data_IF_124164000449
#
_entry.id   IF_124164000449
#
_cell.length_a   1.000
_cell.length_b   1.000
_cell.length_c   1.000
_cell.angle_alpha   90.00
_cell.angle_beta   90.00
_cell.angle_gamma   90.00
#
_symmetry.space_group_name_H-M   'P 1'
#
loop_
_entity.id
_entity.type
_entity.pdbx_description
1 polymer ?
#
# COMPACT_ATOMS: atom_id res chain seq x y z
N UNK A 1 -2.27 2.07 -25.73
CA UNK A 1 -3.86 2.86 -25.45
C UNK A 1 -3.35 4.21 -26.01
N UNK A 2 -2.52 4.99 -26.43
CA UNK A 2 -2.27 6.39 -26.83
C UNK A 2 -2.79 7.11 -25.87
N UNK A 3 -2.65 7.41 -24.71
CA UNK A 3 -3.13 8.11 -23.74
C UNK A 3 -1.82 9.04 -23.15
N UNK A 4 -1.97 10.43 -23.68
CA UNK A 4 -0.56 11.59 -23.21
C UNK A 4 -0.47 11.81 -22.07
N UNK A 5 0.27 11.32 -20.90
CA UNK A 5 0.27 11.36 -19.48
C UNK A 5 1.13 12.52 -19.22
N UNK A 6 1.01 13.30 -18.57
CA UNK A 6 2.22 14.37 -17.88
C UNK A 6 1.75 14.26 -16.27
N UNK A 7 2.69 13.92 -15.71
CA UNK A 7 3.11 13.60 -14.22
C UNK A 7 4.06 14.83 -13.71
N UNK A 8 3.26 15.42 -12.44
CA UNK A 8 3.61 16.15 -11.66
C UNK A 8 4.07 15.91 -10.33
N UNK A 9 4.93 15.89 -9.50
CA UNK A 9 5.41 15.57 -8.32
C UNK A 9 6.59 16.12 -7.80
N UNK A 10 6.58 16.30 -6.56
CA UNK A 10 7.77 16.52 -5.30
C UNK A 10 8.81 15.94 -5.46
N UNK A 11 9.94 16.59 -5.32
CA UNK A 11 11.29 16.31 -5.72
C UNK A 11 11.77 15.92 -3.93
N UNK A 12 11.98 14.62 -3.83
CA UNK A 12 12.72 14.52 -2.55
C UNK A 12 14.36 14.67 -2.40
N UNK A 13 14.73 16.01 -2.62
CA UNK A 13 16.48 16.05 -2.59
C UNK A 13 16.90 15.00 -1.36
N UNK A 14 18.03 13.64 -1.90
CA UNK A 14 18.58 13.00 -0.73
C UNK A 14 17.61 11.54 -0.63
N UNK A 15 16.48 11.52 -1.33
CA UNK A 15 16.21 10.19 -1.65
C UNK A 15 16.26 9.95 -2.85
N UNK A 16 17.32 8.95 -3.28
CA UNK A 16 17.40 7.90 -4.18
C UNK A 16 17.15 6.48 -4.04
N UNK A 17 15.54 6.67 -3.99
CA UNK A 17 14.64 5.28 -3.64
C UNK A 17 15.18 4.33 -5.56
N UNK A 18 15.06 3.19 -5.48
CA UNK A 18 14.93 2.64 -6.71
C UNK A 18 13.20 2.65 -7.37
N UNK A 19 12.77 3.57 -6.57
CA UNK A 19 11.77 4.00 -7.49
C UNK A 19 11.63 5.28 -8.44
N UNK A 20 12.91 5.99 -7.89
CA UNK A 20 12.63 7.30 -8.74
C UNK A 20 13.56 6.47 -9.82
N UNK A 21 14.25 5.84 -10.09
CA UNK A 21 14.90 5.23 -11.62
C UNK A 21 13.97 4.61 -12.25
N UNK A 22 12.84 3.67 -11.67
CA UNK A 22 11.57 2.76 -12.60
C UNK A 22 11.24 4.18 -13.13
N UNK A 23 10.25 5.37 -12.29
CA UNK A 23 9.26 6.01 -12.56
C UNK A 23 10.15 6.93 -13.82
N UNK A 24 11.34 7.50 -13.86
CA UNK A 24 11.74 7.88 -14.76
C UNK A 24 12.33 7.35 -15.97
N UNK A 25 12.43 5.79 -15.98
CA UNK A 25 12.74 5.04 -17.05
C UNK A 25 11.94 4.75 -17.37
N UNK A 26 10.55 4.55 -16.99
CA UNK A 26 9.36 4.66 -17.91
C UNK A 26 8.26 5.94 -18.59
N UNK A 27 8.79 7.43 -17.89
CA UNK A 27 7.90 8.27 -18.03
C UNK A 27 9.46 9.39 -18.28
N UNK A 28 9.13 9.59 -19.74
CA UNK A 28 10.03 11.09 -20.10
C UNK A 28 9.55 12.19 -19.84
N UNK A 29 7.87 12.59 -19.64
CA UNK A 29 7.12 13.46 -19.76
C UNK A 29 7.17 14.01 -17.60
N UNK A 30 7.71 13.31 -16.93
CA UNK A 30 8.00 13.80 -15.14
C UNK A 30 8.60 15.00 -15.22
N UNK A 31 7.99 16.06 -14.54
CA UNK A 31 8.15 17.29 -13.75
C UNK A 31 7.73 17.09 -12.79
N UNK A 32 9.24 17.90 -12.10
CA UNK A 32 9.28 17.76 -10.91
C UNK A 32 9.19 19.11 -10.35
N UNK A 33 8.92 19.33 -9.22
CA UNK A 33 8.46 20.78 -8.40
C UNK A 33 9.57 20.55 -7.34
N UNK A 34 10.55 21.38 -7.23
CA UNK A 34 11.00 21.51 -5.93
C UNK A 34 10.33 22.87 -5.11
N UNK A 35 9.75 22.30 -4.18
CA UNK A 35 9.45 22.61 -3.21
C UNK A 35 10.54 22.54 -2.07
N UNK A 36 10.81 23.83 -1.24
CA UNK A 36 11.68 23.40 -0.50
C UNK A 36 11.10 23.27 0.87
N UNK A 37 11.74 22.27 1.21
CA UNK A 37 11.59 21.85 2.65
C UNK A 37 11.49 23.03 3.32
N UNK A 38 10.14 23.05 4.31
CA UNK A 38 9.84 23.81 5.32
C UNK A 38 11.62 23.60 6.68
N UNK A 39 12.38 23.94 6.97
CA UNK A 39 13.25 23.86 8.24
C UNK A 39 12.62 22.97 8.99
N UNK A 40 11.68 22.07 9.39
CA UNK A 40 11.52 21.31 9.92
C UNK A 40 12.83 20.42 10.69
N UNK A 41 13.52 20.84 11.70
CA UNK A 41 14.58 20.11 12.13
C UNK A 41 14.59 18.74 11.95
N UNK A 42 14.95 18.06 11.20
CA UNK A 42 15.41 16.51 11.03
C UNK A 42 16.23 16.12 11.96
N UNK A 43 15.68 15.69 12.97
CA UNK A 43 16.50 14.68 13.94
C UNK A 43 17.84 14.09 13.45
N UNK A 44 18.71 14.72 13.01
CA UNK A 44 20.01 14.32 12.87
C UNK A 44 20.02 12.91 13.35
N UNK A 45 20.12 11.35 13.37
CA UNK A 45 20.05 10.39 13.95
C UNK A 45 21.33 9.85 14.90
N UNK A 46 22.22 11.11 15.15
CA UNK A 46 22.90 11.13 15.47
C UNK A 46 22.91 11.23 16.93
N UNK A 47 22.77 10.43 17.70
CA UNK A 47 22.70 10.86 18.82
C UNK A 47 23.89 11.52 19.76
N UNK A 48 23.12 12.06 20.86
CA UNK A 48 23.92 13.73 20.78
C UNK A 48 25.18 12.80 21.91
N UNK A 49 26.28 13.42 21.70
CA UNK A 49 27.24 12.47 22.62
C UNK A 49 27.94 13.53 23.74
N UNK A 50 27.53 14.71 23.68
CA UNK A 50 28.05 15.66 24.80
C UNK A 50 26.92 16.29 25.87
N UNK A 51 26.68 16.61 26.92
CA UNK A 51 25.52 17.63 27.69
C UNK A 51 24.98 17.95 27.56
N UNK A 52 25.83 19.44 26.34
CA UNK A 52 25.20 20.06 25.95
C UNK A 52 24.33 19.97 24.72
N UNK A 53 24.28 19.00 23.74
CA UNK A 53 24.19 18.34 22.83
C UNK A 53 22.64 17.70 23.56
N UNK A 54 22.68 17.02 24.37
CA UNK A 54 21.36 16.01 25.26
C UNK A 54 20.31 17.39 25.62
N UNK A 55 20.98 18.37 26.08
CA UNK A 55 20.24 19.58 26.53
C UNK A 55 19.39 20.00 25.50
N UNK A 56 20.21 20.89 24.14
CA UNK A 56 19.91 21.15 23.19
C UNK A 56 18.93 19.99 22.71
N UNK A 57 19.21 19.01 22.37
CA UNK A 57 18.03 17.63 22.27
C UNK A 57 16.97 17.45 22.83
N UNK A 58 17.10 17.44 24.26
CA UNK A 58 16.03 17.33 24.87
C UNK A 58 14.60 18.95 24.98
N UNK A 59 15.34 19.99 24.82
CA UNK A 59 14.67 21.22 24.33
C UNK A 59 14.29 21.27 23.07
N UNK A 60 15.08 20.69 21.96
CA UNK A 60 14.01 20.83 20.56
C UNK A 60 14.03 19.62 20.17
N UNK A 61 13.25 18.11 21.31
CA UNK A 61 12.26 17.20 21.49
C UNK A 61 11.04 17.63 21.70
N UNK A 62 11.09 18.58 23.26
CA UNK A 62 9.98 19.49 23.83
C UNK A 62 9.58 20.63 22.92
N UNK A 63 10.32 21.14 22.26
CA UNK A 63 9.77 21.56 21.37
C UNK A 63 8.80 21.48 20.21
N UNK A 64 9.24 20.41 19.68
CA UNK A 64 8.95 19.41 18.92
C UNK A 64 7.47 18.61 19.18
N UNK A 65 7.89 18.12 20.55
CA UNK A 65 6.70 17.47 21.05
C UNK A 65 4.98 18.89 21.35
N UNK A 66 5.80 19.63 21.35
CA UNK A 66 4.55 21.18 22.05
C UNK A 66 4.34 21.36 20.20
N UNK A 67 5.16 21.65 19.10
CA UNK A 67 5.07 21.85 17.78
C UNK A 67 3.72 20.92 17.33
N UNK A 68 4.66 19.99 17.26
CA UNK A 68 3.81 18.45 16.79
C UNK A 68 3.07 17.40 18.11
N UNK A 69 2.32 17.75 18.95
CA UNK A 69 1.57 17.31 19.85
C UNK A 69 -0.03 17.63 19.11
N UNK A 70 -0.15 17.96 18.15
CA UNK A 70 -0.90 18.13 17.09
C UNK A 70 -0.84 16.85 16.34
N UNK A 71 -1.99 16.50 15.93
CA UNK A 71 -1.91 15.41 15.04
C UNK A 71 -1.64 16.00 13.39
N UNK A 72 -0.85 15.42 12.39
CA UNK A 72 -1.05 15.54 11.21
C UNK A 72 -2.31 15.62 10.74
N UNK A 73 -2.84 16.96 10.55
CA UNK A 73 -3.58 16.96 9.87
C UNK A 73 -3.81 17.62 8.93
N UNK A 74 -4.67 18.05 7.75
CA UNK A 74 -4.50 18.71 6.57
C UNK A 74 -4.04 20.43 6.77
N UNK A 75 -4.27 20.55 7.96
CA UNK A 75 -4.35 21.80 8.67
C UNK A 75 -3.17 21.94 9.00
N UNK A 76 -2.04 20.85 9.23
CA UNK A 76 -0.80 21.44 10.06
C UNK A 76 0.24 21.22 9.67
N UNK A 77 -0.13 20.51 8.01
CA UNK A 77 1.12 20.81 7.15
C UNK A 77 0.77 22.20 6.76
N UNK A 78 1.88 22.62 7.46
CA UNK A 78 2.62 24.18 7.46
C UNK A 78 2.85 24.91 6.24
N UNK A 79 2.74 24.16 4.91
CA UNK A 79 3.11 24.86 4.42
C UNK A 79 1.81 24.58 2.61
N UNK A 80 2.34 25.71 1.88
CA UNK A 80 1.44 25.86 0.95
C UNK A 80 1.51 24.78 -0.21
N UNK A 81 1.82 23.75 -0.27
CA UNK A 81 2.18 23.03 -1.33
C UNK A 81 1.47 22.98 -2.10
N UNK A 82 0.12 23.35 -2.14
CA UNK A 82 -1.14 23.12 -2.99
C UNK A 82 -1.10 24.59 -4.31
N UNK A 83 -0.82 25.71 -3.76
CA UNK A 83 -0.60 26.70 -4.47
C UNK A 83 1.01 26.38 -5.55
N UNK A 84 1.79 26.08 -4.82
CA UNK A 84 2.98 25.79 -5.91
C UNK A 84 3.13 24.60 -7.10
N UNK A 85 1.93 23.28 -6.75
CA UNK A 85 1.02 22.36 -7.63
C UNK A 85 0.54 22.89 -9.24
N UNK A 86 -0.76 23.84 -7.75
CA UNK A 86 -1.51 24.89 -8.82
C UNK A 86 -0.71 25.82 -10.01
N UNK A 87 0.22 26.36 -9.57
CA UNK A 87 1.17 26.92 -10.19
C UNK A 87 1.85 26.49 -11.63
N UNK A 88 2.25 25.41 -11.16
CA UNK A 88 2.95 24.51 -12.21
C UNK A 88 2.08 23.51 -12.93
N UNK A 89 1.02 22.94 -12.71
CA UNK A 89 0.16 22.84 -13.06
C UNK A 89 -0.56 23.51 -14.08
N UNK A 90 -1.40 24.62 -13.94
CA UNK A 90 -1.67 25.13 -15.06
C UNK A 90 -1.11 25.70 -16.14
N UNK A 91 0.10 26.11 -15.99
CA UNK A 91 0.73 26.07 -17.89
C UNK A 91 0.89 24.85 -18.58
N UNK A 92 0.71 23.76 -17.82
CA UNK A 92 0.92 22.07 -18.41
C UNK A 92 -0.69 21.77 -18.87
N UNK A 93 -1.80 22.34 -17.79
CA UNK A 93 -3.28 22.06 -18.47
C UNK A 93 -3.36 22.59 -19.98
N UNK A 94 -3.26 24.03 -19.70
CA UNK A 94 -3.51 25.17 -20.76
C UNK A 94 -2.83 24.50 -22.06
N UNK A 95 -1.36 24.33 -21.97
CA UNK A 95 -0.29 24.22 -23.36
C UNK A 95 -0.70 22.75 -23.66
N UNK A 96 -1.05 21.47 -22.99
CA UNK A 96 -1.03 20.14 -23.20
C UNK A 96 -2.54 20.14 -23.81
N UNK A 97 -3.36 20.87 -23.89
CA UNK A 97 -4.86 20.56 -23.80
C UNK A 97 -5.66 19.53 -22.82
N UNK A 98 -5.16 18.97 -21.23
CA UNK A 98 -5.76 18.30 -20.06
C UNK A 98 -6.94 18.54 -20.24
N UNK A 99 -7.33 17.17 -20.16
CA UNK A 99 -8.85 17.01 -19.92
C UNK A 99 -9.37 16.91 -18.49
N UNK A 100 -8.01 15.78 -18.25
CA UNK A 100 -8.46 14.70 -16.84
C UNK A 100 -7.23 15.34 -16.09
N UNK A 101 -7.76 15.52 -14.92
CA UNK A 101 -6.51 15.24 -13.48
C UNK A 101 -6.96 14.23 -12.51
N UNK A 102 -5.36 13.48 -12.29
CA UNK A 102 -5.90 12.57 -11.13
C UNK A 102 -4.81 12.83 -9.57
N UNK A 103 -5.32 12.94 -8.97
CA UNK A 103 -4.38 13.26 -7.63
C UNK A 103 -4.10 12.14 -6.99
N UNK A 104 -3.14 11.32 -6.95
CA UNK A 104 -3.21 9.85 -5.80
C UNK A 104 -2.20 10.99 -4.72
N UNK A 105 -3.26 10.87 -3.50
CA UNK A 105 -3.10 11.92 -2.33
C UNK A 105 -2.15 10.87 -0.98
N UNK A 106 -1.75 11.62 -0.84
CA UNK A 106 -0.47 11.76 0.75
C UNK A 106 0.46 12.79 0.86
N UNK A 107 0.34 13.46 1.02
CA UNK A 107 -0.50 13.82 2.26
C UNK A 107 -1.52 14.30 1.89
N UNK A 108 -2.93 14.72 2.87
CA UNK A 108 -4.18 15.11 2.33
C UNK A 108 -4.04 16.27 2.15
N UNK A 109 -3.06 17.15 2.61
CA UNK A 109 -3.47 19.24 2.51
C UNK A 109 -3.24 18.88 0.77
N UNK A 110 -2.45 18.23 0.49
CA UNK A 110 -2.07 18.47 -1.27
C UNK A 110 -3.47 18.44 -1.77
N UNK A 111 -4.89 17.67 -1.61
CA UNK A 111 -5.67 17.88 -2.03
C UNK A 111 -6.22 19.26 -2.28
N UNK A 112 -5.66 20.37 -1.38
CA UNK A 112 -6.26 22.09 -1.84
C UNK A 112 -6.17 22.34 -3.08
N UNK A 113 -4.95 21.26 -3.50
CA UNK A 113 -4.48 22.19 -5.63
C UNK A 113 -6.18 21.55 -6.09
N UNK A 114 -6.87 20.74 -6.23
CA UNK A 114 -7.85 20.70 -6.52
C UNK A 114 -8.85 21.22 -6.16
N UNK A 115 -9.57 21.93 -5.45
CA UNK A 115 -10.60 23.11 -5.15
C UNK A 115 -9.81 23.81 -5.93
N UNK A 116 -7.95 24.33 -5.89
CA UNK A 116 -7.75 25.72 -6.81
C UNK A 116 -8.35 25.12 -8.01
N UNK A 117 -7.93 23.97 -8.81
CA UNK A 117 -7.86 23.47 -10.07
C UNK A 117 -9.48 23.50 -10.71
N UNK A 118 -10.34 23.32 -9.82
CA UNK A 118 -11.62 23.29 -10.39
C UNK A 118 -12.05 24.79 -10.21
N UNK A 119 -11.93 25.59 -9.47
CA UNK A 119 -12.16 27.03 -9.75
C UNK A 119 -11.66 27.53 -10.72
N UNK A 120 -10.89 27.27 -11.61
CA UNK A 120 -9.84 27.80 -12.76
C UNK A 120 -10.61 27.20 -13.50
N UNK A 121 -10.45 26.00 -13.66
CA UNK A 121 -11.58 25.26 -14.88
C UNK A 121 -12.25 24.02 -14.60
N UNK A 122 -13.61 24.72 -14.33
CA UNK A 122 -14.76 23.78 -13.92
C UNK A 122 -14.93 22.88 -15.06
N UNK A 123 -14.90 22.36 -16.59
CA UNK A 123 -15.00 21.77 -17.33
C UNK A 123 -14.09 20.89 -17.58
N UNK A 124 -12.87 20.90 -16.67
CA UNK A 124 -12.24 19.76 -16.60
C UNK A 124 -12.58 18.74 -15.25
N UNK A 125 -11.82 17.49 -16.17
CA UNK A 125 -12.56 16.52 -14.97
C UNK A 125 -11.82 16.38 -13.68
N UNK A 126 -11.54 16.15 -12.41
CA UNK A 126 -11.11 15.97 -11.31
C UNK A 126 -11.22 14.61 -10.44
N UNK A 127 -10.12 13.65 -10.46
CA UNK A 127 -9.97 12.48 -9.86
C UNK A 127 -9.79 12.68 -8.89
N UNK A 128 -9.36 11.99 -7.77
CA UNK A 128 -8.76 11.68 -6.11
C UNK A 128 -8.71 10.45 -6.20
N UNK A 129 -7.56 9.68 -6.22
CA UNK A 129 -6.89 8.37 -5.69
C UNK A 129 -6.27 8.50 -4.14
N UNK A 130 -7.27 7.55 -3.70
CA UNK A 130 -7.20 7.72 -1.81
C UNK A 130 -7.35 6.60 -1.91
N UNK A 131 -5.50 6.04 -1.62
CA UNK A 131 -5.13 4.90 -1.07
C UNK A 131 -5.09 4.53 -0.03
N UNK A 132 -4.90 5.59 0.92
CA UNK A 132 -4.75 4.87 2.38
C UNK A 132 -6.39 5.88 3.31
N UNK A 133 -7.29 5.22 3.85
CA UNK A 133 -8.84 5.96 4.25
C UNK A 133 -8.84 7.27 5.12
N UNK A 134 -8.85 7.72 4.02
CA UNK A 134 -8.21 9.45 5.30
C UNK A 134 -9.17 9.45 6.57
N UNK A 135 -10.15 8.98 6.81
CA UNK A 135 -10.71 9.02 8.32
C UNK A 135 -10.16 8.31 9.16
N UNK A 136 -9.23 7.27 8.54
CA UNK A 136 -8.29 6.68 10.19
C UNK A 136 -7.59 7.54 11.09
N UNK A 137 -7.55 8.65 10.51
CA UNK A 137 -6.36 10.01 10.62
C UNK A 137 -7.87 10.65 11.89
N UNK A 138 -8.48 10.30 11.80
CA UNK A 138 -9.71 11.33 12.72
C UNK A 138 -9.85 10.99 14.16
N UNK A 139 -9.31 9.57 14.60
CA UNK A 139 -9.24 9.29 15.60
C UNK A 139 -8.71 9.81 16.71
N UNK A 140 -7.23 10.35 16.49
CA UNK A 140 -6.28 11.15 16.46
C UNK A 140 -6.54 12.45 16.95
N UNK A 141 -7.86 12.98 16.17
CA UNK A 141 -8.16 14.76 16.55
C UNK A 141 -9.49 15.01 17.45
N UNK A 142 -8.62 16.25 18.10
CA UNK A 142 -9.77 17.16 19.17
C UNK A 142 -11.11 17.16 18.58
N UNK A 143 -11.94 17.78 18.98
CA UNK A 143 -13.24 18.51 18.38
C UNK A 143 -12.96 19.10 17.38
N UNK A 144 -12.51 20.40 17.83
CA UNK A 144 -11.90 21.54 16.90
C UNK A 144 -11.68 21.14 15.11
N UNK A 145 -10.41 19.68 15.81
CA UNK A 145 -9.47 19.81 14.66
C UNK A 145 -10.31 18.84 13.71
N UNK A 146 -10.96 17.87 14.29
CA UNK A 146 -12.02 17.06 13.51
C UNK A 146 -13.08 17.67 12.47
N UNK A 147 -13.46 19.01 13.42
CA UNK A 147 -14.62 19.60 12.81
C UNK A 147 -13.85 20.04 11.26
N UNK A 148 -12.93 21.09 11.89
CA UNK A 148 -11.88 21.82 10.58
C UNK A 148 -11.68 20.71 9.33
N UNK A 149 -10.87 19.19 9.92
CA UNK A 149 -10.76 18.48 8.54
C UNK A 149 -11.72 17.65 7.86
N UNK A 150 -13.28 17.36 8.45
CA UNK A 150 -14.13 17.17 8.03
C UNK A 150 -14.88 17.91 7.12
N UNK A 151 -14.38 19.66 7.16
CA UNK A 151 -14.81 20.65 5.95
C UNK A 151 -14.26 20.76 5.40
N UNK A 152 -12.87 21.00 5.45
CA UNK A 152 -11.79 20.42 4.36
C UNK A 152 -12.08 19.08 3.51
N UNK A 153 -12.02 17.88 4.16
CA UNK A 153 -12.65 16.88 2.95
C UNK A 153 -14.02 17.12 2.29
N UNK A 154 -15.13 17.62 3.11
CA UNK A 154 -16.05 17.75 2.44
C UNK A 154 -16.16 18.92 0.77
N UNK A 155 -14.81 19.93 0.76
CA UNK A 155 -14.60 20.58 0.02
C UNK A 155 -13.68 19.99 -1.17
N UNK A 156 -13.02 19.54 -0.67
CA UNK A 156 -12.01 18.64 -1.80
C UNK A 156 -13.23 17.15 -2.15
N UNK A 157 -14.14 16.82 -1.92
CA UNK A 157 -14.93 15.95 -2.24
C UNK A 157 -15.99 17.08 -3.05
N UNK A 158 -16.51 17.76 -3.04
CA UNK A 158 -17.46 18.66 -3.46
C UNK A 158 -16.51 18.94 -4.94
N UNK A 159 -15.13 19.33 -4.97
CA UNK A 159 -14.55 19.63 -5.79
C UNK A 159 -13.86 18.30 -7.22
N UNK A 160 -13.70 17.07 -6.86
CA UNK A 160 -14.06 15.95 -7.55
C UNK A 160 -14.91 15.51 -8.19
N UNK A 161 -14.88 15.11 -9.76
CA UNK A 161 -15.96 13.96 -10.44
C UNK A 161 -16.05 12.59 -10.11
N UNK A 162 -14.62 11.76 -9.39
CA UNK A 162 -14.50 10.73 -9.08
C UNK A 162 -13.36 10.46 -8.16
N UNK A 163 -13.88 9.64 -7.17
CA UNK A 163 -12.76 8.82 -6.46
C UNK A 163 -12.47 7.67 -6.36
N UNK A 164 -11.39 7.41 -6.79
CA UNK A 164 -10.70 5.85 -6.58
C UNK A 164 -10.04 5.45 -5.29
N UNK A 165 -10.67 4.07 -5.11
CA UNK A 165 -10.13 3.35 -3.95
C UNK A 165 -9.55 2.01 -3.78
N UNK A 166 -8.77 1.56 -3.13
CA UNK A 166 -8.41 0.33 -3.33
C UNK A 166 -9.00 -0.92 -2.84
N UNK A 167 -10.37 -0.51 -2.14
CA UNK A 167 -11.26 -1.30 -1.27
C UNK A 167 -12.63 -1.68 -1.63
N UNK A 168 -13.11 -2.01 -1.54
CA UNK A 168 -14.74 -2.15 -1.85
C UNK A 168 -15.45 -1.56 -0.45
N UNK A 169 -14.88 -1.85 1.18
CA UNK A 169 -15.22 -1.11 1.78
C UNK A 169 -14.79 0.05 1.70
N UNK A 170 -14.25 0.89 1.54
CA UNK A 170 -13.85 2.54 1.39
C UNK A 170 -14.87 3.08 0.32
N UNK A 171 -15.02 2.57 -0.85
CA UNK A 171 -16.10 2.75 -2.23
C UNK A 171 -17.08 3.14 -1.07
N UNK A 172 -17.92 1.72 -0.20
CA UNK A 172 -18.63 2.06 0.28
C UNK A 172 -18.69 3.39 1.12
N UNK A 173 -17.97 3.66 1.81
CA UNK A 173 -17.90 4.45 2.72
C UNK A 173 -17.90 5.67 2.27
N UNK A 174 -17.18 6.06 1.29
CA UNK A 174 -17.33 7.44 0.42
C UNK A 174 -18.61 7.89 -0.45
N UNK A 175 -18.93 6.79 -1.30
CA UNK A 175 -20.57 6.92 -1.63
C UNK A 175 -21.64 7.13 -0.88
N UNK A 176 -21.46 6.42 0.19
CA UNK A 176 -22.85 7.30 1.65
C UNK A 176 -22.16 8.49 2.02
N UNK A 177 -21.31 8.79 2.40
CA UNK A 177 -20.77 9.86 2.62
C UNK A 177 -20.56 11.28 2.05
N UNK A 178 -20.70 11.09 0.94
CA UNK A 178 -20.11 12.30 0.12
C UNK A 178 -21.04 12.19 -0.79
N UNK A 179 -21.86 10.81 -1.21
CA UNK A 179 -22.84 11.14 -2.30
C UNK A 179 -22.09 11.27 -4.03
N UNK A 180 -21.12 10.41 -4.19
CA UNK A 180 -20.33 10.55 -4.97
C UNK A 180 -19.78 9.59 -5.78
N UNK A 181 -19.39 9.37 -7.24
CA UNK A 181 -19.07 7.93 -7.78
C UNK A 181 -17.80 7.90 -7.32
N UNK A 182 -17.71 6.58 -6.96
CA UNK A 182 -16.42 5.80 -6.03
C UNK A 182 -16.32 4.54 -7.32
N UNK A 183 -14.85 4.81 -7.73
CA UNK A 183 -14.57 3.25 -8.23
C UNK A 183 -13.40 2.43 -7.44
N UNK A 184 -13.83 1.41 -7.60
CA UNK A 184 -12.87 0.16 -6.83
C UNK A 184 -11.45 0.33 -7.76
N UNK A 185 -11.25 1.00 -7.86
CA UNK A 185 -9.76 0.27 -8.49
C UNK A 185 -8.46 -0.10 -7.41
N UNK A 186 -8.36 -1.37 -7.62
CA UNK A 186 -7.63 -2.62 -6.21
C UNK A 186 -6.01 -2.20 -6.83
N UNK A 187 -5.18 -2.43 -6.34
CA UNK A 187 -3.87 -2.45 -6.37
C UNK A 187 -3.32 -3.62 -7.69
N UNK A 188 -2.08 -2.92 -8.15
CA UNK A 188 -2.02 -3.96 -9.49
C UNK A 188 -1.06 -4.30 -9.12
N UNK A 189 -0.45 -5.35 -9.80
CA UNK A 189 0.80 -5.83 -10.18
C UNK A 189 1.25 -5.99 -11.42
N UNK A 190 2.46 -5.69 -11.54
CA UNK A 190 3.47 -5.73 -12.62
C UNK A 190 4.09 -7.17 -13.18
N UNK A 191 3.33 -8.03 -13.98
CA UNK A 191 3.24 -9.48 -14.45
C UNK A 191 4.74 -9.68 -15.48
N UNK A 192 5.26 -8.58 -16.12
CA UNK A 192 6.35 -8.92 -16.67
C UNK A 192 7.69 -8.85 -15.79
N UNK A 193 7.43 -8.23 -14.94
CA UNK A 193 8.49 -8.55 -13.54
C UNK A 193 8.46 -9.97 -13.27
N UNK A 194 7.54 -10.45 -13.46
CA UNK A 194 7.36 -12.03 -12.83
C UNK A 194 7.75 -13.00 -13.70
N UNK A 195 8.90 -13.71 -13.67
CA UNK A 195 9.43 -14.36 -14.66
C UNK A 195 9.13 -15.83 -14.37
N UNK A 196 8.10 -16.36 -15.32
CA UNK A 196 7.54 -17.73 -15.50
C UNK A 196 8.94 -18.58 -15.32
N UNK A 197 9.57 -19.17 -13.99
CA UNK A 197 10.96 -19.96 -13.31
C UNK A 197 9.82 -21.06 -13.29
N UNK A 198 10.46 -21.93 -13.82
CA UNK A 198 10.40 -23.65 -13.71
C UNK A 198 9.92 -24.21 -12.21
N UNK A 199 9.51 -24.94 -12.02
CA UNK A 199 9.04 -25.16 -10.50
C UNK A 199 10.52 -26.09 -10.45
N UNK A 200 10.90 -25.82 -8.82
CA UNK A 200 12.16 -26.32 -8.03
C UNK A 200 11.82 -27.97 -8.01
N UNK A 201 12.91 -28.23 -8.32
CA UNK A 201 12.98 -29.73 -7.87
C UNK A 201 12.53 -30.05 -6.37
N UNK A 202 11.60 -30.97 -6.29
CA UNK A 202 11.09 -31.47 -5.29
C UNK A 202 11.95 -31.86 -3.81
N UNK A 203 11.74 -31.25 -3.36
CA UNK A 203 12.93 -31.40 -1.70
C UNK A 203 12.13 -32.06 -1.02
N UNK A 204 12.22 -32.70 -0.15
CA UNK A 204 11.96 -33.28 1.08
C UNK A 204 11.59 -31.77 2.47
N UNK A 205 12.08 -30.88 1.96
CA UNK A 205 11.84 -29.88 3.08
C UNK A 205 10.98 -29.00 2.45
N UNK A 206 10.05 -28.62 3.05
CA UNK A 206 9.10 -27.39 3.30
C UNK A 206 9.69 -26.27 3.39
N UNK A 207 9.86 -25.42 1.89
CA UNK A 207 10.38 -23.63 2.66
C UNK A 207 9.52 -22.91 2.53
N UNK A 208 9.47 -22.15 3.57
CA UNK A 208 8.30 -21.27 3.52
C UNK A 208 9.33 -19.60 3.81
N UNK A 209 8.41 -19.08 3.05
CA UNK A 209 9.29 -17.51 3.42
C UNK A 209 8.09 -16.26 3.24
N UNK A 210 8.81 -15.42 4.02
CA UNK A 210 8.07 -13.88 4.64
C UNK A 210 9.09 -12.96 3.95
N UNK A 211 8.56 -12.17 3.41
CA UNK A 211 9.45 -10.86 3.11
C UNK A 211 8.77 -9.26 3.11
N UNK A 212 9.11 -8.33 3.82
CA UNK A 212 8.34 -7.08 4.07
C UNK A 212 8.81 -6.52 5.19
N UNK A 213 8.21 -5.45 6.13
CA UNK A 213 8.41 -5.15 7.47
C UNK A 213 7.09 -5.80 8.07
N UNK A 214 7.40 -5.62 9.68
CA UNK A 214 6.47 -5.89 10.47
C UNK A 214 5.51 -4.57 10.95
N UNK A 215 4.00 -4.91 11.02
CA UNK A 215 3.25 -4.16 11.48
C UNK A 215 2.99 -4.20 13.18
N UNK A 216 2.52 -3.22 13.96
CA UNK A 216 2.58 -3.64 15.50
C UNK A 216 1.34 -4.24 15.23
N UNK A 217 1.07 -4.84 16.79
CA UNK A 217 0.23 -5.36 17.17
C UNK A 217 -0.32 -7.01 16.25
N UNK A 218 1.09 -8.04 15.72
CA UNK A 218 1.35 -9.02 15.26
C UNK A 218 1.74 -10.24 16.01
N UNK A 219 2.37 -10.21 17.60
CA UNK A 219 2.48 -11.06 18.49
C UNK A 219 1.86 -11.99 18.38
N UNK A 220 0.60 -12.12 18.09
CA UNK A 220 -0.29 -13.16 18.04
C UNK A 220 -0.49 -14.31 16.74
N UNK A 221 -0.13 -13.42 15.67
CA UNK A 221 0.20 -13.95 14.73
C UNK A 221 1.56 -14.46 14.46
N UNK A 222 2.94 -13.81 14.98
CA UNK A 222 4.38 -14.89 15.30
C UNK A 222 3.86 -16.21 15.95
N UNK A 223 3.07 -16.17 17.16
CA UNK A 223 2.94 -17.60 17.85
C UNK A 223 2.27 -18.26 17.19
N UNK A 224 1.20 -18.20 16.12
CA UNK A 224 0.72 -18.96 15.14
C UNK A 224 1.17 -19.48 14.05
N UNK A 225 2.59 -18.74 14.02
CA UNK A 225 3.64 -18.90 12.55
C UNK A 225 4.65 -20.05 13.59
N UNK A 226 4.96 -19.93 14.65
CA UNK A 226 6.09 -20.81 15.70
C UNK A 226 5.30 -22.43 15.71
N UNK A 227 3.41 -22.12 16.05
CA UNK A 227 2.70 -23.28 16.06
C UNK A 227 2.99 -24.22 14.97
N UNK A 228 2.44 -23.64 14.09
CA UNK A 228 2.44 -24.58 12.33
C UNK A 228 3.68 -25.04 11.74
N UNK A 229 5.05 -24.05 12.20
CA UNK A 229 6.15 -25.05 12.04
C UNK A 229 6.59 -26.00 13.01
N UNK A 230 6.56 -25.73 13.96
CA UNK A 230 6.36 -27.30 15.10
C UNK A 230 5.69 -28.07 14.53
N UNK A 231 4.19 -27.82 14.36
CA UNK A 231 3.50 -29.23 13.75
C UNK A 231 3.81 -29.67 12.75
N UNK A 232 4.24 -28.71 11.27
CA UNK A 232 4.94 -29.74 10.46
C UNK A 232 6.03 -30.62 10.55
N UNK A 233 7.17 -29.85 11.65
CA UNK A 233 8.79 -30.56 11.85
C UNK A 233 7.61 -32.20 12.61
N UNK A 234 6.89 -31.92 13.82
CA UNK A 234 6.25 -32.96 14.59
C UNK A 234 5.51 -33.97 13.68
N UNK A 235 5.40 -33.51 12.86
CA UNK A 235 4.41 -34.86 11.46
C UNK A 235 5.71 -35.30 10.46
N UNK A 236 7.48 -35.14 10.69
CA UNK A 236 8.28 -35.75 10.36
C UNK A 236 8.26 -34.82 8.78
N UNK A 237 8.36 -33.74 8.89
CA UNK A 237 8.49 -32.91 7.51
C UNK A 237 10.27 -32.22 8.07
N UNK A 238 10.84 -31.71 7.03
CA UNK A 238 12.05 -31.09 7.14
C UNK A 238 11.26 -29.48 7.22
N UNK A 239 11.46 -28.42 7.72
CA UNK A 239 11.19 -27.56 7.31
C UNK A 239 11.90 -26.29 7.54
N UNK A 240 11.64 -24.85 7.03
CA UNK A 240 12.72 -23.98 6.37
C UNK A 240 11.80 -22.93 6.52
N UNK A 241 12.06 -22.02 6.97
CA UNK A 241 11.31 -20.27 7.08
C UNK A 241 12.72 -19.53 7.35
N UNK A 242 12.19 -18.78 6.08
CA UNK A 242 13.41 -18.22 5.73
C UNK A 242 12.13 -15.85 6.11
N UNK A 243 12.62 -15.66 7.06
CA UNK A 243 12.19 -13.79 6.81
C UNK A 243 12.82 -12.68 6.52
N UNK A 244 12.59 -12.05 5.38
CA UNK A 244 13.25 -10.91 5.07
C UNK A 244 12.52 -9.76 5.22
N UNK A 245 13.11 -9.29 6.35
CA UNK A 245 12.97 -8.37 6.73
C UNK A 245 13.47 -6.50 7.55
N UNK A 246 12.93 -5.54 7.45
CA UNK A 246 13.71 -4.36 6.84
C UNK A 246 13.84 -3.45 8.09
N UNK A 247 13.20 -4.02 8.89
CA UNK A 247 12.51 -3.37 10.76
C UNK A 247 13.30 -4.28 11.30
N UNK A 248 13.85 -3.69 12.74
CA UNK A 248 14.53 -4.27 13.95
C UNK A 248 13.13 -4.12 14.45
N UNK A 249 13.20 -5.52 15.01
CA UNK A 249 11.51 -5.61 15.99
C UNK A 249 11.10 -7.03 15.86
N UNK A 250 10.80 -7.73 17.44
CA UNK A 250 10.29 -9.30 17.06
C UNK A 250 11.06 -10.15 16.82
N UNK A 251 12.44 -9.78 16.88
CA UNK A 251 13.76 -10.71 17.46
C UNK A 251 13.50 -11.77 18.49
N UNK A 252 12.93 -11.60 19.53
CA UNK A 252 13.01 -12.34 20.74
C UNK A 252 11.57 -13.38 19.76
N UNK A 253 10.56 -12.92 19.39
CA UNK A 253 8.97 -13.72 19.37
C UNK A 253 8.81 -14.19 18.11
N UNK A 254 10.39 -14.09 17.62
CA UNK A 254 10.86 -15.06 16.15
C UNK A 254 11.67 -15.74 16.34
N UNK A 255 12.37 -16.05 17.52
CA UNK A 255 13.10 -16.66 18.11
C UNK A 255 12.67 -18.52 17.84
N UNK A 256 13.19 -19.10 17.00
CA UNK A 256 12.67 -20.76 16.90
C UNK A 256 14.11 -21.07 16.04
N UNK A 257 14.39 -23.11 16.06
CA UNK A 257 15.38 -23.54 15.58
C UNK A 257 14.90 -23.67 14.36
N UNK A 258 14.05 -23.50 13.52
CA UNK A 258 13.94 -24.13 11.94
C UNK A 258 13.17 -22.52 10.99
N UNK A 259 13.17 -21.14 12.21
CA UNK A 259 12.93 -19.86 11.32
C UNK A 259 14.28 -19.21 11.47
N UNK A 260 14.72 -18.39 9.75
CA UNK A 260 15.84 -17.69 10.29
C UNK A 260 15.46 -16.51 9.68
N UNK A 261 16.35 -15.45 10.24
CA UNK A 261 15.82 -14.23 10.34
C UNK A 261 16.90 -13.50 9.36
N UNK A 262 16.72 -13.01 8.12
CA UNK A 262 17.90 -11.80 7.39
C UNK A 262 17.32 -10.88 6.81
N UNK A 263 18.13 -9.85 6.68
CA UNK A 263 18.24 -8.19 5.88
C UNK A 263 17.41 -8.30 5.33
N UNK A 264 16.91 -6.81 5.04
CA UNK A 264 16.02 -6.85 3.34
C UNK A 264 17.03 -6.76 2.23
N UNK A 265 15.59 -7.46 1.64
CA UNK A 265 16.64 -7.63 0.03
C UNK A 265 15.63 -6.99 -0.99
N UNK A 266 16.22 -6.56 -2.13
CA UNK A 266 15.00 -6.05 -3.30
C UNK A 266 14.04 -6.81 -3.79
N UNK A 267 13.03 -5.96 -4.35
CA UNK A 267 11.84 -7.05 -4.81
C UNK A 267 12.33 -8.18 -5.53
N UNK A 268 13.27 -7.67 -6.66
CA UNK A 268 13.54 -9.05 -8.06
C UNK A 268 14.36 -10.08 -7.15
N UNK A 269 15.09 -9.68 -6.06
CA UNK A 269 16.36 -10.80 -5.14
C UNK A 269 14.83 -11.55 -4.06
N UNK A 270 13.85 -10.82 -3.91
CA UNK A 270 12.44 -11.73 -3.18
C UNK A 270 11.75 -12.37 -3.90
N UNK A 271 11.46 -11.87 -5.10
CA UNK A 271 10.66 -12.89 -6.34
C UNK A 271 11.55 -13.66 -6.72
N UNK A 272 12.59 -13.96 -6.95
CA UNK A 272 13.43 -14.82 -7.20
C UNK A 272 13.33 -15.93 -5.83
N UNK A 273 13.30 -15.46 -4.63
CA UNK A 273 12.98 -16.40 -3.68
C UNK A 273 11.89 -17.21 -2.92
N UNK A 274 10.80 -16.43 -3.52
CA UNK A 274 9.36 -16.83 -3.68
C UNK A 274 9.03 -17.63 -4.44
N UNK A 275 10.31 -17.83 -5.53
CA UNK A 275 9.64 -19.00 -6.25
C UNK A 275 10.40 -20.32 -6.01
N UNK A 276 11.64 -20.12 -5.33
CA UNK A 276 12.17 -21.43 -4.81
C UNK A 276 11.43 -22.26 -3.63
N UNK A 277 10.33 -21.09 -3.12
CA UNK A 277 9.37 -21.35 -1.92
C UNK A 277 8.44 -22.46 -2.12
N UNK A 278 8.36 -22.92 -1.17
CA UNK A 278 6.77 -24.18 -1.57
C UNK A 278 5.64 -23.22 -0.70
N UNK A 279 5.78 -22.30 0.03
CA UNK A 279 4.28 -21.63 0.73
C UNK A 279 4.99 -20.27 0.95
N UNK A 280 4.36 -18.89 0.95
CA UNK A 280 4.87 -17.53 1.25
C UNK A 280 3.67 -17.41 2.10
N UNK A 281 4.43 -16.31 3.40
CA UNK A 281 3.61 -15.66 4.80
C UNK A 281 3.12 -14.04 4.13
N UNK A 282 1.87 -14.55 4.80
CA UNK A 282 1.14 -12.99 4.47
C UNK A 282 0.81 -12.58 6.17
N UNK A 283 1.22 -11.54 6.06
CA UNK A 283 0.56 -11.36 8.06
C UNK A 283 0.25 -10.25 7.65
N UNK A 284 -1.19 -9.63 8.35
CA UNK A 284 -2.04 -8.29 8.64
C UNK A 284 -2.08 -7.99 9.83
N UNK A 285 -1.98 -7.08 10.63
CA UNK A 285 -3.21 -7.20 11.69
C UNK A 285 -4.25 -6.98 12.15
N UNK A 286 -4.74 -7.58 13.25
CA UNK A 286 -6.02 -7.90 13.13
C UNK A 286 -7.61 -6.41 12.82
N UNK A 287 -6.77 -5.80 12.75
CA UNK A 287 -7.87 -4.15 12.39
C UNK A 287 -7.46 -4.06 10.08
N UNK A 288 -6.90 -4.46 10.15
CA UNK A 288 -6.74 -4.66 9.04
C UNK A 288 -7.15 -5.58 7.79
N UNK A 289 -8.02 -6.55 8.06
CA UNK A 289 -8.62 -7.81 7.33
C UNK A 289 -9.43 -7.06 6.45
N UNK A 290 -9.45 -5.89 5.78
CA UNK A 290 -9.95 -5.96 4.48
C UNK A 290 -9.09 -5.05 3.55
N UNK A 291 -7.82 -5.29 3.84
CA UNK A 291 -7.07 -4.60 2.97
C UNK A 291 -5.99 -5.26 2.41
N UNK A 292 -6.79 -5.21 1.19
CA UNK A 292 -6.09 -6.75 0.19
C UNK A 292 -4.81 -5.78 -0.60
N UNK A 293 -3.85 -5.31 0.05
CA UNK A 293 -2.40 -4.51 -0.20
C UNK A 293 -1.59 -4.98 -1.94
N UNK A 294 -1.08 -4.46 -2.10
CA UNK A 294 -0.04 -4.89 -3.12
C UNK A 294 0.72 -5.52 -3.38
N UNK A 295 1.25 -6.07 -2.03
CA UNK A 295 1.83 -7.25 -1.24
C UNK A 295 1.06 -8.29 -1.87
N UNK A 296 -0.36 -8.59 -1.17
CA UNK A 296 -1.23 -9.80 -1.22
C UNK A 296 -1.42 -10.19 -2.87
N UNK A 297 -1.65 -9.27 -3.72
CA UNK A 297 -1.77 -9.21 -5.64
C UNK A 297 0.03 -9.85 -5.85
N UNK A 298 0.94 -9.49 -5.33
CA UNK A 298 1.89 -9.63 -6.01
C UNK A 298 2.36 -11.26 -5.84
N UNK A 299 1.64 -11.41 -4.27
CA UNK A 299 2.12 -13.34 -3.79
C UNK A 299 1.41 -14.05 -4.80
N UNK A 300 0.07 -13.48 -5.04
CA UNK A 300 -1.15 -14.47 -6.00
C UNK A 300 -0.41 -14.46 -7.33
N UNK A 301 -0.20 -13.28 -7.58
CA UNK A 301 0.77 -12.95 -9.02
C UNK A 301 2.31 -14.25 -9.28
N UNK A 302 2.85 -14.52 -8.47
CA UNK A 302 3.78 -15.13 -7.79
C UNK A 302 3.38 -16.96 -8.21
N UNK A 303 1.74 -17.00 -7.83
CA UNK A 303 1.39 -18.33 -8.18
C UNK A 303 1.87 -19.42 -7.14
N UNK A 304 2.31 -18.88 -5.76
CA UNK A 304 2.71 -19.50 -4.38
C UNK A 304 1.40 -19.87 -3.40
N UNK A 305 1.12 -20.88 -2.84
CA UNK A 305 0.26 -20.95 -1.58
C UNK A 305 0.77 -19.99 -0.52
N UNK A 306 -0.89 -19.23 -0.06
CA UNK A 306 -0.23 -18.10 0.27
C UNK A 306 -0.81 -18.89 2.36
N UNK A 307 0.17 -18.59 2.99
CA UNK A 307 -0.21 -18.49 4.68
C UNK A 307 -0.48 -17.78 5.11
N UNK A 308 -2.10 -17.27 5.24
CA UNK A 308 -2.02 -16.11 5.61
C UNK A 308 -2.74 -16.13 7.20
N UNK A 309 -2.10 -15.13 8.17
CA UNK A 309 -1.91 -14.81 9.37
C UNK A 309 -2.40 -13.72 9.55
N UNK A 310 -3.86 -13.24 9.91
CA UNK A 310 -4.19 -12.09 10.09
C UNK A 310 -6.21 -12.73 10.36
N UNK A 311 -6.82 -11.63 10.36
CA UNK A 311 -8.25 -11.60 11.11
C UNK A 311 -9.43 -11.91 9.58
N UNK A 312 -10.98 -12.22 10.16
CA UNK A 312 -11.63 -12.39 8.77
C UNK A 312 -12.12 -11.42 8.93
N UNK A 313 -11.94 -11.69 7.01
CA UNK A 313 -12.03 -10.07 6.18
C UNK A 313 -12.19 -10.73 4.38
N UNK A 314 -11.74 -9.70 3.57
CA UNK A 314 -12.20 -9.67 2.80
C UNK A 314 -10.66 -10.21 2.14
N UNK A 315 -9.39 -10.50 2.92
CA UNK A 315 -8.44 -11.06 2.40
C UNK A 315 -8.55 -11.93 2.38
N UNK A 316 -9.47 -12.94 3.62
CA UNK A 316 -9.38 -14.55 4.31
C UNK A 316 -10.11 -15.10 3.42
N UNK A 317 -11.57 -14.18 2.77
CA UNK A 317 -12.54 -14.57 1.84
C UNK A 317 -11.95 -14.54 0.33
N UNK A 318 -11.16 -13.64 0.37
CA UNK A 318 -10.86 -14.00 -0.96
C UNK A 318 -10.05 -14.91 -1.62
N UNK A 319 -9.05 -15.15 -0.56
CA UNK A 319 -8.29 -16.47 -0.41
C UNK A 319 -8.94 -17.50 -0.75
N UNK A 320 -9.78 -18.08 0.54
CA UNK A 320 -10.29 -19.03 0.45
C UNK A 320 -11.25 -19.25 -0.99
N UNK A 321 -12.21 -18.55 -1.43
CA UNK A 321 -13.10 -18.34 -2.83
C UNK A 321 -11.97 -18.49 -3.46
N UNK A 322 -11.10 -18.32 -3.97
CA UNK A 322 -10.46 -18.50 -5.21
C UNK A 322 -9.17 -19.57 -4.96
N UNK A 323 -9.27 -20.19 -3.99
CA UNK A 323 -8.18 -21.41 -3.18
C UNK A 323 -6.76 -20.78 -3.70
N UNK A 324 -6.66 -19.54 -2.95
CA UNK A 324 -5.04 -19.01 -3.31
C UNK A 324 -3.97 -19.42 -2.03
N UNK A 325 -4.46 -20.16 -1.17
CA UNK A 325 -3.48 -20.38 0.20
C UNK A 325 -4.64 -20.49 0.95
N UNK A 326 -4.12 -20.29 2.67
CA UNK A 326 -5.08 -21.15 3.86
C UNK A 326 -5.08 -20.17 4.43
N UNK A 327 -5.94 -19.45 5.43
CA UNK A 327 -6.32 -19.07 6.58
C UNK A 327 -6.14 -19.39 7.19
N UNK A 328 -5.08 -18.86 8.67
CA UNK A 328 -4.46 -19.94 9.96
C UNK A 328 -5.06 -19.21 10.82
N UNK A 329 -5.84 -19.91 11.38
CA UNK A 329 -6.51 -18.77 13.41
C UNK A 329 -6.02 -20.05 14.04
N UNK A 330 -6.14 -19.55 15.24
CA UNK A 330 -5.61 -20.96 16.68
C UNK A 330 -6.90 -21.99 16.70
N UNK A 331 -8.29 -21.62 15.86
CA UNK A 331 -8.72 -22.59 15.97
C UNK A 331 -8.76 -23.71 14.60
N UNK A 332 -8.21 -23.40 13.68
CA UNK A 332 -8.02 -24.25 12.53
C UNK A 332 -6.93 -24.67 12.43
N UNK A 333 -5.76 -24.53 12.70
CA UNK A 333 -4.27 -24.68 13.23
C UNK A 333 -3.90 -26.43 12.75
N UNK A 334 -4.71 -27.18 13.25
CA UNK A 334 -4.41 -28.92 13.24
C UNK A 334 -4.58 -29.17 11.64
N UNK A 335 -6.15 -28.73 11.24
CA UNK A 335 -6.26 -28.93 9.89
C UNK A 335 -5.80 -28.29 8.87
N UNK A 336 -5.51 -26.89 9.38
CA UNK A 336 -4.58 -26.29 8.07
C UNK A 336 -3.16 -27.29 8.12
N UNK A 337 -2.68 -27.72 8.80
CA UNK A 337 -1.66 -28.38 8.64
C UNK A 337 -1.65 -29.35 8.09
N UNK A 338 -3.12 -30.15 8.32
CA UNK A 338 -3.15 -31.60 7.35
C UNK A 338 -3.05 -31.20 6.14
N UNK A 339 -4.17 -29.74 5.84
CA UNK A 339 -4.03 -29.54 4.31
C UNK A 339 -3.14 -29.22 3.50
N UNK A 340 -2.23 -28.14 4.40
CA UNK A 340 -0.66 -28.12 3.82
C UNK A 340 0.10 -29.40 3.54
N UNK A 341 -0.09 -30.40 4.45
CA UNK A 341 0.74 -31.85 3.54
C UNK A 341 -0.06 -32.45 2.76
N UNK A 342 -1.38 -32.49 2.77
CA UNK A 342 -1.91 -32.93 1.65
C UNK A 342 -2.04 -32.41 0.27
N UNK A 343 -1.20 -30.95 0.60
CA UNK A 343 -1.68 -29.92 -0.73
C UNK A 343 0.24 -30.33 -1.43
N UNK A 344 0.77 -30.61 -0.75
CA UNK A 344 2.55 -30.76 -1.29
C UNK A 344 2.11 -31.97 -2.08
N UNK A 345 1.79 -33.18 -1.97
CA UNK A 345 1.49 -33.93 -2.90
C UNK A 345 0.14 -33.81 -3.94
N UNK A 346 -0.94 -33.09 -3.60
CA UNK A 346 -1.82 -32.69 -4.44
C UNK A 346 -1.37 -31.53 -5.94
N UNK A 347 -1.12 -30.59 -5.01
CA UNK A 347 -0.25 -29.41 -5.71
C UNK A 347 -1.78 -28.58 -6.18
N UNK A 348 -3.47 -28.43 -5.53
CA UNK A 348 -4.23 -27.73 -6.00
C UNK A 348 -4.92 -26.43 -5.95
N UNK A 349 -3.10 -26.22 -4.77
CA UNK A 349 -3.57 -25.02 -4.46
C UNK A 349 -1.95 -24.57 -5.02
N UNK A 350 -2.06 -23.12 -5.40
CA UNK A 350 -2.94 -22.23 -5.89
C UNK A 350 -4.08 -22.78 -7.10
N UNK A 351 -4.94 -22.41 -7.10
CA UNK A 351 -5.78 -22.65 -8.42
C UNK A 351 -5.49 -22.15 -9.55
N UNK A 352 -4.92 -23.38 -10.23
CA UNK A 352 -4.20 -23.03 -11.65
C UNK A 352 -5.07 -22.10 -12.45
N UNK A 353 -6.27 -22.20 -12.45
CA UNK A 353 -7.20 -21.30 -13.07
C UNK A 353 -7.52 -19.99 -12.77
N UNK A 354 -6.85 -19.72 -12.03
CA UNK A 354 -6.96 -18.16 -11.22
C UNK A 354 -6.28 -17.29 -12.24
N UNK A 355 -7.16 -16.29 -12.95
CA UNK A 355 -6.90 -15.33 -13.94
C UNK A 355 -5.96 -14.15 -12.96
N UNK A 356 -5.18 -14.09 -12.89
CA UNK A 356 -3.92 -13.16 -12.54
C UNK A 356 -4.19 -11.51 -13.18
N UNK A 357 -4.70 -11.83 -14.59
CA UNK A 357 -4.63 -10.95 -15.35
C UNK A 357 -5.40 -9.66 -15.01
N UNK A 358 -6.86 -10.24 -13.68
CA UNK A 358 -7.64 -8.96 -13.53
C UNK A 358 -6.94 -8.07 -12.40
N UNK A 359 -5.63 -8.35 -12.31
CA UNK A 359 -4.90 -7.27 -11.39
C UNK A 359 -3.83 -6.86 -11.83
N UNK A 360 -3.59 -7.05 -13.30
CA UNK A 360 -1.97 -6.40 -13.65
C UNK A 360 -2.46 -5.27 -13.86
N UNK A 361 -1.72 -3.86 -14.27
CA UNK A 361 -1.94 -2.69 -14.35
C UNK A 361 -2.38 -2.29 -15.92
N UNK A 362 -2.19 -3.20 -16.98
CA UNK A 362 -2.93 -3.33 -18.16
C UNK A 362 -4.27 -3.91 -18.21
N UNK A 363 -5.18 -4.11 -17.45
CA UNK A 363 -6.06 -5.00 -17.45
C UNK A 363 -6.99 -3.11 -16.60
N UNK A 364 -6.14 -3.52 -15.01
CA UNK A 364 -7.04 -1.79 -14.37
C UNK A 364 -6.78 -0.69 -15.21
N UNK A 365 -6.23 -0.53 -15.87
CA UNK A 365 -5.95 0.97 -16.70
C UNK A 365 -6.95 1.21 -17.70
N UNK A 366 -7.11 -0.13 -18.09
CA UNK A 366 -8.05 0.06 -19.52
C UNK A 366 -9.84 0.15 -19.08
N UNK A 367 -9.46 -0.50 -17.40
CA UNK A 367 -11.04 -0.22 -16.65
C UNK A 367 -11.52 1.24 -16.12
N UNK A 368 -10.13 1.74 -15.57
CA UNK A 368 -10.56 3.51 -15.18
C UNK A 368 -10.56 4.48 -16.71
N UNK A 369 -9.95 3.90 -17.89
CA UNK A 369 -10.16 4.54 -19.08
C UNK A 369 -11.56 4.96 -19.38
N UNK A 370 -12.07 3.33 -19.37
CA UNK A 370 -13.73 3.52 -20.14
C UNK A 370 -14.39 3.91 -18.84
N UNK A 371 -13.84 3.55 -17.33
CA UNK A 371 -15.15 4.62 -16.15
C UNK A 371 -14.67 5.94 -16.53
N UNK A 372 -13.61 7.08 -16.97
CA UNK A 372 -13.04 7.90 -17.02
C UNK A 372 -14.26 8.43 -18.66
N UNK A 373 -14.67 7.45 -19.40
CA UNK A 373 -14.47 7.92 -20.92
C UNK A 373 -16.31 8.01 -20.81
N UNK A 374 -16.79 7.26 -19.61
CA UNK A 374 -18.42 7.47 -19.35
C UNK A 374 -18.79 8.42 -18.15
N UNK A 375 -18.06 9.13 -17.81
CA UNK A 375 -18.40 10.55 -16.98
C UNK A 375 -18.43 11.38 -18.11
N UNK A 376 -17.97 11.35 -19.03
CA UNK A 376 -18.35 12.50 -20.57
C UNK A 376 -19.67 12.66 -20.85
N UNK A 377 -20.24 10.87 -21.07
CA UNK A 377 -21.37 11.18 -21.48
C UNK A 377 -22.39 11.78 -20.84
N UNK A 378 -22.43 11.98 -19.49
CA UNK A 378 -23.58 12.22 -18.27
C UNK A 378 -23.16 13.79 -18.49
N UNK A 379 -22.01 14.37 -18.72
CA UNK A 379 -21.70 16.05 -18.33
C UNK A 379 -22.50 16.52 -19.61
N UNK A 380 -22.12 16.19 -21.14
CA UNK A 380 -22.90 16.26 -22.59
C UNK A 380 -24.25 16.18 -21.99
N UNK A 381 -25.15 15.07 -21.58
CA UNK A 381 -26.36 14.81 -21.61
C UNK A 381 -27.15 15.97 -20.34
N UNK A 382 -26.90 17.00 -19.33
CA UNK A 382 -27.17 17.58 -18.95
C UNK A 382 -26.85 19.11 -19.30
N UNK A 383 -26.62 19.37 -20.93
CA UNK A 383 -27.00 20.37 -21.37
C UNK A 383 -28.10 21.28 -21.67
#
# INVERSE_FOLDING_TARGET
>A
MGIETHVLSKNFPGLSSSWDKDILEYNKTITRIDISEPKVPYFKKKLPSTILEKMRWKLSFWKSKIIHAQPITSNNISENTAPLFFEAAVPIILKESINTVILSIGPYKYSEVLILLKVKFPFIKFVLDDRDYWNEEFEKLNSTQLLAEKEFQKNVMNSVDLILTPYQEMKVKYETSFNKRVYCLPHCVDTDDIQNSSSSAKTDTIKIIYGGAFYSNIEDNIILIKEIVSLLSGRGKKVNVNFFVSVKGYEKELEHPLIKRFDFIDTSEYFSKVQEADYVILILPPNRVNAMSSKFFELVALRKPILYFGGVGDVSEYLIKYRLGYHITSENLTTSVDEILSNITTQNIPDKNYDVSLHTFKYQTKLLVDTLNHLDDRLNNKV
#
